data_IF_384491032756
#
_entry.id   IF_384491032756
#
_cell.length_a   1.000
_cell.length_b   1.000
_cell.length_c   1.000
_cell.angle_alpha   90.00
_cell.angle_beta   90.00
_cell.angle_gamma   90.00
#
_symmetry.space_group_name_H-M   'P 1'
#
loop_
_entity.id
_entity.type
_entity.pdbx_description
1 polymer ?
#
# COMPACT_ATOMS: atom_id res chain seq x y z
N UNK A 1 -3.72 3.69 11.34
CA UNK A 1 -4.81 3.93 10.47
C UNK A 1 -5.89 3.06 10.29
N UNK A 2 -6.37 4.17 10.61
CA UNK A 2 -8.28 3.85 11.11
C UNK A 2 -8.66 3.51 10.13
N UNK A 3 -9.60 2.33 10.16
CA UNK A 3 -10.65 1.75 8.84
C UNK A 3 -11.30 2.89 8.46
N UNK A 4 -11.92 4.15 9.01
CA UNK A 4 -12.78 5.06 9.10
C UNK A 4 -11.66 6.69 8.66
N UNK A 5 -10.51 6.25 7.53
CA UNK A 5 -10.13 7.68 7.02
C UNK A 5 -11.74 8.45 6.03
N UNK A 6 -11.65 9.67 6.79
CA UNK A 6 -12.34 10.44 6.38
C UNK A 6 -12.10 10.67 4.37
N UNK A 7 -13.41 10.44 3.68
CA UNK A 7 -13.88 10.31 2.07
C UNK A 7 -13.00 11.81 1.80
N UNK A 8 -11.85 11.48 0.63
CA UNK A 8 -11.48 12.14 -0.06
C UNK A 8 -9.61 12.58 1.08
N UNK A 9 -9.38 11.73 2.11
CA UNK A 9 -8.50 11.78 2.49
C UNK A 9 -7.23 10.02 2.48
N UNK A 10 -8.04 9.61 1.56
CA UNK A 10 -7.10 7.99 1.37
C UNK A 10 -5.79 8.68 1.59
N UNK A 11 -4.63 7.97 2.07
CA UNK A 11 -3.34 7.75 2.43
C UNK A 11 -2.66 7.72 0.85
N UNK A 12 -1.98 8.01 0.17
CA UNK A 12 -1.83 7.62 -0.87
C UNK A 12 0.08 7.45 -0.89
N UNK A 13 0.63 6.71 -1.84
CA UNK A 13 2.03 5.90 -1.29
C UNK A 13 2.16 4.65 -2.28
N UNK A 14 3.51 4.63 -2.39
CA UNK A 14 4.62 3.73 -3.47
C UNK A 14 4.77 2.66 -2.45
N UNK A 15 4.23 1.50 -3.04
CA UNK A 15 4.98 0.19 -3.18
C UNK A 15 6.25 0.07 -2.61
N UNK A 16 7.27 -0.25 -1.40
CA UNK A 16 8.62 -0.41 -1.49
C UNK A 16 9.08 -1.62 -0.91
N UNK A 17 7.97 -2.21 -0.69
CA UNK A 17 8.81 -3.79 -0.60
C UNK A 17 7.29 -4.42 0.21
N UNK A 18 7.55 -6.43 -0.57
CA UNK A 18 6.80 -6.79 -1.33
C UNK A 18 6.89 -8.35 -0.12
N UNK A 19 5.84 -8.86 0.67
CA UNK A 19 6.48 -9.63 1.83
C UNK A 19 5.54 -10.89 0.66
N UNK A 20 5.74 -11.63 0.53
CA UNK A 20 5.53 -13.10 -0.64
C UNK A 20 4.85 -14.40 0.39
N UNK A 21 4.57 -14.69 0.14
CA UNK A 21 4.09 -16.38 1.08
C UNK A 21 4.86 -16.97 0.67
N UNK A 22 4.59 -18.42 1.61
CA UNK A 22 4.99 -19.46 1.01
C UNK A 22 4.56 -20.34 -0.22
N UNK A 23 3.48 -19.86 -0.53
CA UNK A 23 2.53 -20.07 -1.72
C UNK A 23 2.98 -19.50 -2.88
N UNK A 24 4.21 -18.61 -2.94
CA UNK A 24 4.82 -17.28 -3.84
C UNK A 24 2.92 -16.24 -3.96
N UNK A 25 2.67 -16.55 -3.04
CA UNK A 25 1.10 -15.21 -3.27
C UNK A 25 1.31 -14.10 -1.94
N UNK A 26 1.53 -13.06 -2.80
CA UNK A 26 1.58 -11.52 -1.86
C UNK A 26 0.61 -11.12 -1.29
N UNK A 27 0.89 -11.29 0.10
CA UNK A 27 -0.82 -11.18 1.00
C UNK A 27 -1.11 -9.48 1.63
N UNK A 28 0.84 -9.60 1.70
CA UNK A 28 0.88 -8.16 2.11
C UNK A 28 2.52 -6.99 2.15
N UNK A 29 2.39 -5.90 1.72
CA UNK A 29 3.09 -5.26 1.29
C UNK A 29 3.54 -3.79 2.26
N UNK A 30 4.55 -3.65 2.36
CA UNK A 30 4.76 -2.16 2.73
C UNK A 30 4.95 -1.44 1.85
N UNK A 31 3.91 -0.09 2.36
CA UNK A 31 3.92 1.26 1.80
C UNK A 31 4.55 2.34 2.25
N UNK A 32 5.08 3.31 1.19
CA UNK A 32 5.55 3.89 1.75
C UNK A 32 4.54 5.42 1.66
N UNK A 33 4.16 6.28 2.38
CA UNK A 33 3.23 7.02 1.71
C UNK A 33 4.35 8.29 2.91
N UNK A 34 3.85 9.87 2.64
CA UNK A 34 4.47 10.87 2.51
C UNK A 34 4.70 11.31 4.19
N UNK A 35 3.59 10.56 5.09
CA UNK A 35 3.69 10.41 6.62
C UNK A 35 4.31 9.73 7.15
N UNK A 36 4.48 7.99 6.24
CA UNK A 36 4.94 6.95 7.22
C UNK A 36 4.86 5.82 6.14
N UNK A 37 5.84 5.15 7.18
CA UNK A 37 5.53 3.36 6.31
C UNK A 37 4.91 2.78 6.72
N UNK A 38 4.02 1.96 6.04
CA UNK A 38 2.99 1.22 6.57
C UNK A 38 3.23 -0.46 6.24
N UNK A 39 2.85 -1.43 6.85
CA UNK A 39 2.35 -2.84 6.53
C UNK A 39 0.98 -3.14 5.77
N UNK A 40 0.55 -3.09 4.68
CA UNK A 40 -1.04 -3.22 4.42
C UNK A 40 -1.32 -4.36 3.68
N UNK A 41 -2.46 -5.27 3.99
CA UNK A 41 -2.74 -6.22 2.67
C UNK A 41 -3.21 -5.62 1.50
N UNK A 42 -2.97 -6.21 0.63
CA UNK A 42 -2.96 -6.27 -0.62
C UNK A 42 -4.41 -5.89 -1.20
N UNK A 43 -5.54 -6.89 -0.74
CA UNK A 43 -6.42 -6.65 -0.69
C UNK A 43 -7.27 -5.40 0.13
N UNK A 44 -6.47 -4.70 0.93
CA UNK A 44 -7.00 -3.41 0.94
C UNK A 44 -6.04 -2.15 0.59
N UNK A 45 -5.36 -2.49 -0.33
CA UNK A 45 -4.81 -1.27 -1.52
C UNK A 45 -5.88 -1.53 -2.97
N UNK A 46 -5.68 -0.01 -3.41
CA UNK A 46 -6.57 0.49 -4.19
C UNK A 46 -5.39 0.97 -5.38
N UNK A 47 -5.51 0.27 -7.09
CA UNK A 47 -4.30 1.56 -7.75
C UNK A 47 -5.00 2.86 -8.36
N UNK A 48 -4.29 3.13 -8.05
CA UNK A 48 -4.53 4.71 -8.67
C UNK A 48 -3.71 5.10 -9.74
N UNK A 49 -2.88 5.23 -9.96
CA UNK A 49 -2.22 5.51 -11.12
C UNK A 49 -0.52 4.49 -10.90
N UNK A 50 0.05 4.31 -12.00
CA UNK A 50 1.66 4.11 -12.14
C UNK A 50 2.37 5.78 -11.62
N UNK A 51 2.98 6.12 -11.07
CA UNK A 51 3.86 7.31 -10.97
C UNK A 51 4.66 6.98 -11.78
N UNK A 52 4.90 8.23 -12.34
CA UNK A 52 6.20 8.08 -13.12
C UNK A 52 7.39 6.93 -13.13
N UNK A 53 7.71 6.11 -13.74
CA UNK A 53 8.76 5.31 -14.10
C UNK A 53 9.91 6.08 -14.49
N UNK A 54 11.25 6.94 -14.01
CA UNK A 54 12.14 7.08 -14.25
C UNK A 54 13.28 6.12 -14.23
#
# INVERSE_FOLDING_TARGET
>A
MDENAKRGEWLTGTVTSIHPSSDGVVRRVTVKTPRSILTRPVVKLCFIAAGPQN
#
